data_IF_852864842441
#
_entry.id   IF_852864842441
#
_cell.length_a   1.000
_cell.length_b   1.000
_cell.length_c   1.000
_cell.angle_alpha   90.00
_cell.angle_beta   90.00
_cell.angle_gamma   90.00
#
_symmetry.space_group_name_H-M   'P 1'
#
loop_
_entity.id
_entity.type
_entity.pdbx_description
1 polymer ?
#
# COMPACT_ATOMS: atom_id res chain seq x y z
N UNK A 1 2.98 -28.19 7.84
CA UNK A 1 3.67 -27.32 8.62
C UNK A 1 5.04 -27.89 7.20
N UNK A 2 5.43 -26.60 6.63
CA UNK A 2 6.61 -26.53 5.71
C UNK A 2 7.65 -26.05 6.42
N UNK A 3 8.90 -27.40 6.25
CA UNK A 3 9.83 -27.00 7.13
C UNK A 3 10.73 -25.75 6.33
N UNK A 4 11.66 -24.73 6.16
CA UNK A 4 12.15 -23.53 5.48
C UNK A 4 13.63 -23.72 5.99
N UNK A 5 14.57 -23.65 5.55
CA UNK A 5 15.83 -23.43 5.58
C UNK A 5 16.76 -22.03 5.33
N UNK A 6 17.00 -21.39 6.02
CA UNK A 6 17.35 -19.61 5.71
C UNK A 6 18.55 -19.98 6.62
N UNK A 7 19.33 -19.14 5.33
CA UNK A 7 20.86 -18.48 6.25
C UNK A 7 20.83 -17.23 6.60
N UNK A 8 21.35 -17.21 8.04
CA UNK A 8 21.47 -15.72 8.51
C UNK A 8 23.18 -16.01 8.72
N UNK A 9 23.20 -14.42 9.36
CA UNK A 9 24.61 -13.70 9.79
C UNK A 9 24.77 -14.78 11.01
N UNK A 10 26.18 -14.78 11.49
CA UNK A 10 26.36 -15.67 12.91
C UNK A 10 26.27 -14.79 14.07
N UNK A 11 26.59 -13.45 13.73
CA UNK A 11 26.00 -12.76 14.62
C UNK A 11 24.64 -12.46 14.96
N UNK A 12 23.55 -12.58 14.01
CA UNK A 12 22.54 -12.45 14.25
C UNK A 12 22.01 -13.85 14.82
N UNK A 13 22.62 -14.62 14.50
CA UNK A 13 22.23 -16.04 15.27
C UNK A 13 22.54 -16.04 17.16
N UNK A 14 23.35 -15.52 17.38
CA UNK A 14 24.17 -15.60 18.48
C UNK A 14 22.91 -14.39 19.29
N UNK A 15 22.52 -13.58 18.80
CA UNK A 15 21.71 -12.28 19.67
C UNK A 15 20.12 -13.25 19.52
N UNK A 16 19.79 -13.88 18.37
CA UNK A 16 18.82 -14.46 18.70
C UNK A 16 18.78 -15.48 19.84
N UNK A 17 19.82 -15.94 19.52
CA UNK A 17 20.16 -17.38 21.47
C UNK A 17 20.08 -16.80 22.47
N UNK A 18 20.43 -15.05 22.47
CA UNK A 18 20.86 -14.46 23.71
C UNK A 18 19.35 -14.83 24.11
N UNK A 19 18.02 -13.65 23.14
CA UNK A 19 16.81 -13.66 23.22
C UNK A 19 16.21 -14.55 23.70
N UNK A 20 16.02 -15.50 23.20
CA UNK A 20 15.80 -16.61 23.35
C UNK A 20 15.82 -17.33 24.28
N UNK A 21 17.19 -17.56 25.19
CA UNK A 21 17.07 -17.22 26.41
C UNK A 21 16.47 -16.26 27.42
N UNK A 22 16.57 -14.90 27.20
CA UNK A 22 15.93 -14.51 28.00
C UNK A 22 14.25 -13.81 27.90
N UNK A 23 13.64 -14.56 26.57
CA UNK A 23 12.05 -14.67 26.47
C UNK A 23 11.68 -15.78 26.84
N UNK A 24 12.45 -16.87 27.16
CA UNK A 24 11.91 -18.33 27.86
C UNK A 24 11.47 -19.18 26.23
N UNK A 25 11.45 -18.27 24.98
CA UNK A 25 11.04 -18.95 23.52
C UNK A 25 12.19 -19.70 22.77
N UNK A 26 11.52 -20.26 21.95
CA UNK A 26 12.36 -21.07 21.00
C UNK A 26 13.10 -19.78 19.67
N UNK A 27 13.83 -20.16 19.34
CA UNK A 27 14.53 -19.47 18.03
C UNK A 27 13.22 -19.29 16.95
N UNK A 28 12.75 -20.37 16.56
CA UNK A 28 11.74 -20.54 15.18
C UNK A 28 11.05 -19.76 15.64
N UNK A 29 10.69 -19.61 16.96
CA UNK A 29 9.11 -19.30 17.51
C UNK A 29 9.65 -17.43 17.38
N UNK A 30 10.64 -16.71 17.56
CA UNK A 30 11.34 -15.38 17.41
C UNK A 30 11.29 -14.96 16.02
N UNK A 31 11.99 -16.04 15.20
CA UNK A 31 11.95 -15.99 13.87
C UNK A 31 10.44 -15.65 13.08
N UNK A 32 9.79 -16.77 13.42
CA UNK A 32 8.30 -16.76 12.94
C UNK A 32 8.05 -14.90 13.29
N UNK A 33 7.41 -14.60 14.97
CA UNK A 33 6.90 -13.33 15.08
C UNK A 33 7.49 -12.14 14.34
N UNK A 34 8.94 -12.55 14.14
CA UNK A 34 9.21 -11.28 13.49
C UNK A 34 8.67 -11.21 11.86
N UNK A 35 9.13 -12.30 11.13
CA UNK A 35 8.68 -12.59 9.87
C UNK A 35 7.16 -12.05 9.60
N UNK A 36 6.35 -12.40 10.54
CA UNK A 36 4.78 -12.42 10.74
C UNK A 36 4.13 -10.87 10.51
N UNK A 37 5.09 -10.13 11.38
CA UNK A 37 4.86 -8.76 11.47
C UNK A 37 5.20 -8.12 10.50
N UNK A 38 6.53 -8.30 10.30
CA UNK A 38 7.19 -7.91 8.89
C UNK A 38 6.55 -7.94 7.49
N UNK A 39 5.55 -9.26 7.37
CA UNK A 39 4.68 -9.58 6.49
C UNK A 39 3.53 -8.56 6.21
N UNK A 40 3.18 -8.45 7.56
CA UNK A 40 1.47 -7.91 7.67
C UNK A 40 1.93 -6.20 7.35
N UNK A 41 3.14 -5.59 7.82
CA UNK A 41 3.38 -4.38 7.45
C UNK A 41 3.49 -4.34 5.48
N UNK A 42 4.17 -5.06 4.81
CA UNK A 42 4.27 -4.84 3.93
C UNK A 42 2.89 -5.21 3.16
N UNK A 43 2.27 -6.40 3.43
CA UNK A 43 0.89 -6.18 3.30
C UNK A 43 -0.06 -4.84 3.47
N UNK A 44 -0.02 -4.12 4.13
CA UNK A 44 -0.51 -2.97 4.71
C UNK A 44 -0.19 -1.64 3.25
N UNK A 45 1.29 -1.97 3.30
CA UNK A 45 1.80 -1.24 2.66
C UNK A 45 1.27 -1.06 0.70
N UNK A 46 1.49 -2.73 0.52
CA UNK A 46 0.69 -2.99 -0.86
C UNK A 46 -0.61 -3.01 -1.16
N UNK A 47 -1.33 -3.11 -0.60
CA UNK A 47 -3.06 -2.57 -0.67
C UNK A 47 -2.93 -0.90 -0.16
N UNK A 48 -2.45 0.13 0.33
CA UNK A 48 -2.35 1.29 0.29
C UNK A 48 -2.02 2.18 -1.15
N UNK A 49 -0.97 1.13 -1.47
CA UNK A 49 -0.02 1.42 -2.88
C UNK A 49 -1.43 0.86 -3.78
N UNK A 50 -1.98 -0.10 -4.40
CA UNK A 50 -3.17 -0.80 -4.97
C UNK A 50 -4.06 0.38 -4.51
N UNK A 51 -4.50 1.20 -3.73
CA UNK A 51 -5.84 1.41 -3.76
C UNK A 51 -5.28 2.99 -4.14
N UNK A 52 -4.02 3.47 -4.35
CA UNK A 52 -3.58 4.89 -5.13
C UNK A 52 -3.67 4.57 -6.34
N UNK A 53 -3.22 3.46 -6.73
CA UNK A 53 -3.80 2.73 -8.28
C UNK A 53 -4.96 2.33 -8.72
N UNK A 54 -5.87 3.24 -8.01
CA UNK A 54 -7.20 3.45 -8.55
C UNK A 54 -7.40 4.36 -10.17
N UNK A 55 -6.71 4.05 -10.80
CA UNK A 55 -6.94 4.39 -12.06
C UNK A 55 -8.06 4.47 -12.67
N UNK A 56 -9.39 4.62 -12.02
CA UNK A 56 -10.50 4.35 -12.45
C UNK A 56 -11.57 5.21 -11.42
N UNK A 57 -10.82 6.36 -11.03
CA UNK A 57 -11.78 7.19 -10.14
C UNK A 57 -12.79 7.85 -11.00
N UNK A 58 -14.40 8.17 -11.66
CA UNK A 58 -15.25 8.40 -11.88
C UNK A 58 -14.81 9.89 -12.28
N UNK A 59 -14.54 10.60 -10.85
CA UNK A 59 -14.90 11.82 -10.76
C UNK A 59 -13.23 12.64 -11.98
N UNK A 60 -12.34 11.75 -12.14
CA UNK A 60 -10.71 12.07 -12.63
C UNK A 60 -11.11 11.87 -13.91
N UNK A 61 -12.21 10.69 -14.53
CA UNK A 61 -12.73 10.71 -15.76
C UNK A 61 -13.56 11.88 -16.75
N UNK A 62 -14.34 12.19 -15.46
CA UNK A 62 -15.14 13.46 -15.46
C UNK A 62 -14.49 14.64 -15.50
N UNK A 63 -13.30 14.87 -15.01
CA UNK A 63 -12.25 16.37 -15.10
C UNK A 63 -11.84 16.25 -16.74
N UNK A 64 -11.82 14.73 -17.50
CA UNK A 64 -11.04 15.18 -19.23
C UNK A 64 -12.53 15.26 -19.78
N UNK A 65 -13.79 15.44 -19.04
CA UNK A 65 -14.78 15.48 -20.54
C UNK A 65 -14.91 17.03 -20.70
N UNK A 66 -14.35 18.37 -19.29
CA UNK A 66 -14.61 18.98 -19.58
C UNK A 66 -13.97 19.95 -20.54
N UNK A 67 -12.80 19.22 -21.37
CA UNK A 67 -11.99 20.10 -22.46
C UNK A 67 -12.64 20.26 -23.40
N UNK A 68 -13.94 19.72 -23.62
CA UNK A 68 -15.10 19.87 -25.12
C UNK A 68 -15.92 20.89 -24.66
N UNK A 69 -15.48 22.07 -24.51
CA UNK A 69 -16.41 23.40 -24.46
C UNK A 69 -16.04 24.41 -24.15
N UNK A 70 -16.15 25.60 -25.26
CA UNK A 70 -16.17 26.87 -25.23
C UNK A 70 -16.71 26.95 -23.93
N UNK A 71 -16.53 28.51 -23.31
CA UNK A 71 -17.01 28.43 -21.72
C UNK A 71 -18.28 28.99 -21.79
N UNK A 72 -19.05 28.28 -22.35
CA UNK A 72 -20.67 27.94 -22.49
C UNK A 72 -21.76 28.80 -21.48
N UNK A 73 -20.71 29.13 -20.39
CA UNK A 73 -20.80 29.37 -18.76
C UNK A 73 -20.98 31.15 -18.93
N UNK A 74 -19.70 31.98 -19.57
CA UNK A 74 -19.92 33.28 -19.81
C UNK A 74 -20.57 33.79 -20.54
N UNK A 75 -20.97 32.95 -21.65
CA UNK A 75 -22.02 33.94 -22.86
C UNK A 75 -23.38 33.68 -22.76
N UNK A 76 -24.24 33.29 -21.14
CA UNK A 76 -25.29 32.85 -21.06
C UNK A 76 -26.37 34.11 -21.65
N UNK A 77 -25.19 35.06 -21.84
CA UNK A 77 -26.63 36.28 -22.14
C UNK A 77 -26.71 36.55 -23.74
N UNK A 78 -25.72 36.12 -24.87
CA UNK A 78 -25.24 35.80 -25.90
C UNK A 78 -26.74 34.84 -26.36
N UNK A 79 -27.11 33.99 -25.60
CA UNK A 79 -27.75 32.63 -26.22
C UNK A 79 -29.00 33.46 -26.16
N UNK A 80 -29.62 33.39 -25.25
CA UNK A 80 -31.20 34.26 -24.73
C UNK A 80 -31.65 35.62 -25.44
N UNK A 81 -30.67 36.51 -26.02
CA UNK A 81 -30.92 37.37 -26.48
C UNK A 81 -31.25 36.94 -28.43
N UNK A 82 -31.17 36.03 -28.67
CA UNK A 82 -31.17 35.38 -30.23
C UNK A 82 -32.57 34.62 -31.04
N UNK A 83 -33.25 34.56 -29.66
CA UNK A 83 -35.14 34.12 -29.65
C UNK A 83 -35.71 35.39 -29.61
#
# INVERSE_FOLDING_TARGET
MQRYQIYLKPNTVSTLADLAKELGMSRSQIIRDVVERVSDQYSKLLKALAKTRAKNNPLLKMAGFAKFGKNIAENIDEIYLKD
#
